data_IF_290281984301
#
_entry.id   IF_290281984301
#
_cell.length_a   1.000
_cell.length_b   1.000
_cell.length_c   1.000
_cell.angle_alpha   90.00
_cell.angle_beta   90.00
_cell.angle_gamma   90.00
#
_symmetry.space_group_name_H-M   'P 1'
#
loop_
_entity.id
_entity.type
_entity.pdbx_description
1 polymer ?
#
# COMPACT_ATOMS: atom_id res chain seq x y z
N UNK A 1 -16.85 1.70 -11.05
CA UNK A 1 -16.83 2.31 -12.76
C UNK A 1 -15.57 2.82 -12.95
N UNK A 2 -15.13 3.50 -11.92
CA UNK A 2 -13.71 4.36 -11.93
C UNK A 2 -11.99 3.42 -11.94
N UNK A 3 -12.58 2.14 -11.09
CA UNK A 3 -11.44 0.73 -11.27
C UNK A 3 -11.06 0.41 -12.53
N UNK A 4 -12.56 0.86 -12.39
CA UNK A 4 -12.55 -0.78 -14.32
C UNK A 4 -11.87 0.14 -15.48
N UNK A 5 -11.90 1.67 -15.27
CA UNK A 5 -11.75 2.09 -16.74
C UNK A 5 -9.85 2.53 -16.20
N UNK A 6 -9.62 2.73 -14.95
CA UNK A 6 -7.96 2.58 -14.45
C UNK A 6 -7.68 1.49 -14.93
N UNK A 7 -7.99 -0.14 -14.62
CA UNK A 7 -7.13 -0.96 -15.03
C UNK A 7 -7.11 -1.47 -16.40
N UNK A 8 -8.34 -0.47 -16.97
CA UNK A 8 -7.80 -0.85 -18.75
C UNK A 8 -6.52 0.14 -19.51
N UNK A 9 -6.99 1.57 -18.41
CA UNK A 9 -5.73 2.37 -18.97
C UNK A 9 -4.35 1.85 -18.65
N UNK A 10 -4.43 1.21 -17.76
CA UNK A 10 -3.09 0.50 -17.11
C UNK A 10 -2.23 -0.47 -17.84
N UNK A 11 -3.30 -1.02 -18.06
CA UNK A 11 -3.26 -2.77 -19.12
C UNK A 11 -2.94 -2.56 -20.60
N UNK A 12 -3.29 -0.99 -21.01
CA UNK A 12 -3.28 -0.68 -21.92
C UNK A 12 -2.17 0.58 -22.31
N UNK A 13 -1.51 0.16 -23.56
CA UNK A 13 -0.38 1.22 -23.12
C UNK A 13 -0.04 2.38 -24.38
N UNK A 14 -1.53 2.02 -25.48
CA UNK A 14 -2.32 2.95 -26.58
C UNK A 14 -3.57 3.64 -26.22
N UNK A 15 -3.75 4.26 -27.40
CA UNK A 15 -5.10 5.21 -26.90
C UNK A 15 -6.12 4.60 -26.87
N UNK A 16 -7.37 4.37 -25.93
CA UNK A 16 -8.14 3.65 -26.00
C UNK A 16 -9.64 4.78 -26.09
N UNK A 17 -10.17 4.51 -27.07
CA UNK A 17 -11.33 6.08 -28.18
C UNK A 17 -12.63 5.86 -27.01
N UNK A 18 -13.25 7.14 -26.40
CA UNK A 18 -13.95 7.68 -25.52
C UNK A 18 -15.23 6.62 -25.89
N UNK A 19 -15.42 6.71 -26.84
CA UNK A 19 -16.80 5.05 -27.58
C UNK A 19 -16.35 3.72 -27.20
N UNK A 20 -15.23 3.14 -27.58
CA UNK A 20 -15.11 1.96 -27.01
C UNK A 20 -15.14 1.93 -25.51
N UNK A 21 -14.44 2.41 -24.27
CA UNK A 21 -14.99 2.97 -22.96
C UNK A 21 -16.75 2.81 -22.86
N UNK A 22 -17.32 3.57 -23.97
CA UNK A 22 -18.85 3.39 -23.41
C UNK A 22 -19.38 2.24 -23.52
N UNK A 23 -18.89 1.52 -25.14
CA UNK A 23 -19.37 0.16 -25.11
C UNK A 23 -19.21 -0.35 -24.06
N UNK A 24 -17.71 -0.73 -23.72
CA UNK A 24 -17.29 -2.24 -23.29
C UNK A 24 -17.69 -1.36 -21.66
N UNK A 25 -18.22 -0.64 -21.49
CA UNK A 25 -18.88 -0.69 -19.75
C UNK A 25 -20.29 0.11 -19.46
N UNK A 26 -20.96 -0.09 -20.70
CA UNK A 26 -22.47 0.14 -20.69
C UNK A 26 -22.46 1.77 -20.22
N UNK A 27 -22.07 2.64 -20.25
CA UNK A 27 -21.69 4.15 -19.87
C UNK A 27 -21.86 5.27 -20.89
N UNK A 28 -22.75 6.26 -20.66
CA UNK A 28 -22.62 7.82 -21.42
C UNK A 28 -21.13 8.15 -21.91
N UNK A 29 -20.75 9.23 -22.67
CA UNK A 29 -19.08 9.63 -22.84
C UNK A 29 -18.98 11.02 -21.39
N UNK A 30 -20.02 11.07 -21.32
CA UNK A 30 -20.16 12.12 -20.01
C UNK A 30 -19.59 11.62 -18.73
N UNK A 31 -20.20 10.18 -18.78
CA UNK A 31 -19.95 9.60 -17.22
C UNK A 31 -18.18 9.10 -17.94
N UNK A 32 -17.72 9.01 -18.26
CA UNK A 32 -16.36 8.66 -19.04
C UNK A 32 -15.55 9.46 -18.43
N UNK A 33 -15.84 10.82 -19.50
CA UNK A 33 -15.22 12.43 -19.19
C UNK A 33 -14.69 12.27 -17.82
N UNK A 34 -16.23 12.06 -16.67
CA UNK A 34 -16.46 12.49 -15.39
C UNK A 34 -15.38 11.89 -14.53
N UNK A 35 -14.76 10.32 -15.43
CA UNK A 35 -13.89 9.21 -14.83
C UNK A 35 -12.89 9.84 -14.83
N UNK A 36 -12.48 9.86 -16.20
CA UNK A 36 -11.37 10.38 -16.64
C UNK A 36 -10.69 11.93 -15.51
N UNK A 37 -11.64 12.95 -15.41
CA UNK A 37 -11.18 13.45 -15.05
C UNK A 37 -11.03 13.55 -12.99
N UNK A 38 -11.79 12.69 -13.02
CA UNK A 38 -11.27 12.53 -11.38
C UNK A 38 -9.75 11.81 -11.08
N UNK A 39 -9.35 10.80 -12.48
CA UNK A 39 -8.44 9.86 -12.41
C UNK A 39 -7.53 11.34 -12.09
N UNK A 40 -7.39 12.29 -13.39
CA UNK A 40 -6.53 13.50 -13.44
C UNK A 40 -6.91 14.22 -12.23
N UNK A 41 -7.43 14.57 -11.79
CA UNK A 41 -7.56 15.06 -9.82
C UNK A 41 -6.82 14.31 -8.60
N UNK A 42 -6.92 12.75 -8.93
CA UNK A 42 -6.09 11.93 -8.37
C UNK A 42 -4.75 11.80 -8.73
N UNK A 43 -4.28 12.62 -9.53
CA UNK A 43 -2.94 12.58 -9.84
C UNK A 43 -2.36 11.93 -11.22
N UNK A 44 -3.54 11.14 -11.50
CA UNK A 44 -2.94 10.14 -13.17
C UNK A 44 -2.73 11.01 -13.86
N UNK A 45 -1.50 10.72 -14.62
CA UNK A 45 -1.36 11.68 -16.21
C UNK A 45 -1.76 11.41 -17.22
N UNK A 46 -3.11 11.55 -17.85
CA UNK A 46 -4.14 10.75 -18.71
C UNK A 46 -3.71 12.00 -19.32
N UNK A 47 -3.61 11.51 -21.03
CA UNK A 47 -3.33 11.98 -22.38
C UNK A 47 -4.88 11.94 -22.88
N UNK A 48 -5.74 13.21 -23.43
CA UNK A 48 -6.78 13.22 -24.07
C UNK A 48 -7.19 13.84 -25.51
N UNK A 49 -6.89 12.85 -26.40
CA UNK A 49 -6.41 13.75 -27.23
C UNK A 49 -7.98 13.39 -28.61
N UNK A 50 -8.19 14.13 -29.72
CA UNK A 50 -9.31 14.55 -29.92
C UNK A 50 -9.24 13.19 -31.17
N UNK A 51 -10.46 12.61 -31.21
CA UNK A 51 -10.19 11.38 -32.13
C UNK A 51 -9.73 10.25 -31.98
N UNK A 52 -8.92 10.33 -30.73
CA UNK A 52 -7.72 8.98 -30.76
C UNK A 52 -8.44 8.67 -29.56
N UNK A 53 -8.72 9.31 -28.58
CA UNK A 53 -9.11 8.91 -26.94
C UNK A 53 -8.21 9.07 -25.84
N UNK A 54 -8.27 8.28 -24.87
CA UNK A 54 -7.10 8.64 -23.90
C UNK A 54 -6.26 7.32 -23.19
N UNK A 55 -4.96 7.57 -23.37
CA UNK A 55 -4.00 7.20 -23.05
C UNK A 55 -3.59 7.65 -21.55
N UNK A 56 -2.95 6.42 -20.02
CA UNK A 56 -2.59 6.68 -19.21
C UNK A 56 -0.84 7.03 -19.47
N UNK A 57 -0.07 8.37 -19.34
CA UNK A 57 0.94 8.45 -19.29
C UNK A 57 2.10 8.05 -18.15
N UNK A 58 1.26 8.25 -17.47
CA UNK A 58 2.13 8.10 -16.24
C UNK A 58 0.86 8.08 -14.87
N UNK A 59 1.30 7.32 -13.87
CA UNK A 59 0.88 7.11 -12.89
C UNK A 59 1.58 8.14 -11.49
N UNK A 60 0.95 8.35 -10.70
CA UNK A 60 1.03 9.00 -9.31
C UNK A 60 2.29 8.11 -8.67
N UNK A 61 3.38 9.06 -7.93
CA UNK A 61 3.84 8.01 -7.14
C UNK A 61 3.06 8.10 -5.60
N UNK A 62 2.46 7.24 -5.34
CA UNK A 62 1.78 7.39 -4.26
C UNK A 62 1.13 5.92 -4.28
N UNK A 63 0.87 5.02 -2.80
CA UNK A 63 0.07 3.99 -1.75
C UNK A 63 -1.31 3.63 -2.59
N UNK A 64 -1.33 2.97 -3.74
CA UNK A 64 -2.89 3.23 -4.53
C UNK A 64 -2.91 1.60 -4.41
N UNK A 65 -4.05 1.35 -3.59
CA UNK A 65 -4.81 0.12 -3.00
C UNK A 65 -5.00 -0.85 -4.76
N UNK A 66 -5.49 -0.38 -5.69
CA UNK A 66 -5.26 -1.31 -7.42
C UNK A 66 -4.06 -1.52 -7.54
N UNK A 67 -3.08 -0.80 -6.93
CA UNK A 67 -1.93 -1.56 -7.77
C UNK A 67 -0.89 -2.01 -7.19
N UNK A 68 -1.02 -2.20 -5.78
CA UNK A 68 -1.18 -3.34 -4.89
C UNK A 68 -1.75 -4.79 -4.60
N UNK A 69 -3.19 -4.39 -4.65
CA UNK A 69 -4.23 -5.87 -5.41
C UNK A 69 -3.52 -6.37 -6.37
N UNK A 70 -3.31 -5.87 -7.57
CA UNK A 70 -2.80 -6.03 -9.06
C UNK A 70 -1.37 -6.65 -8.73
N UNK A 71 -0.58 -6.55 -7.94
CA UNK A 71 0.67 -7.18 -7.97
C UNK A 71 1.14 -8.41 -6.50
N UNK A 72 -0.38 -8.40 -5.79
CA UNK A 72 -0.57 -9.28 -4.65
C UNK A 72 -0.80 -10.48 -4.96
N UNK A 73 0.17 -11.51 -4.86
CA UNK A 73 0.37 -12.97 -4.99
C UNK A 73 0.19 -13.80 -4.02
N UNK A 74 0.10 -13.16 -2.65
CA UNK A 74 -0.30 -13.63 -1.57
C UNK A 74 -1.34 -14.34 -1.20
N UNK A 75 -1.26 -15.73 -0.28
CA UNK A 75 -2.26 -16.38 0.01
C UNK A 75 -3.45 -16.22 1.19
N UNK A 76 -2.96 -14.83 1.84
CA UNK A 76 -3.52 -14.21 3.05
C UNK A 76 -2.85 -13.10 3.79
N UNK A 77 -1.72 -12.77 3.07
CA UNK A 77 -1.10 -11.18 3.64
C UNK A 77 -1.54 -10.16 2.95
N UNK A 78 -2.08 -9.71 3.34
CA UNK A 78 -2.59 -8.33 2.46
C UNK A 78 -4.11 -8.28 1.37
N UNK A 79 -4.42 -9.54 1.78
CA UNK A 79 -5.80 -9.66 0.84
C UNK A 79 -6.92 -8.94 1.21
N UNK A 80 -6.76 -8.82 2.75
CA UNK A 80 -7.87 -7.52 3.36
C UNK A 80 -6.76 -6.70 3.12
N UNK A 81 -6.78 -4.96 2.51
CA UNK A 81 -5.84 -4.04 2.29
C UNK A 81 -6.68 -2.99 2.74
N UNK A 82 -6.62 -2.37 3.32
CA UNK A 82 -6.90 -0.85 4.02
C UNK A 82 -5.96 0.10 3.82
N UNK A 83 -6.23 0.42 3.30
CA UNK A 83 -5.23 2.17 2.72
C UNK A 83 -5.77 3.60 3.04
N UNK A 84 -5.27 3.88 3.45
CA UNK A 84 -5.04 5.41 4.15
C UNK A 84 -4.63 6.58 3.78
N UNK A 85 -5.28 7.92 3.30
CA UNK A 85 -4.15 8.64 3.04
C UNK A 85 -3.18 9.35 4.39
N UNK A 86 -4.07 9.44 5.50
CA UNK A 86 -3.74 9.66 6.62
C UNK A 86 -3.80 8.94 7.61
N UNK A 87 -3.15 8.72 8.88
CA UNK A 87 -3.52 8.12 10.23
C UNK A 87 -2.67 8.52 11.20
N UNK A 88 -2.72 8.52 12.13
CA UNK A 88 -2.04 8.69 13.93
C UNK A 88 -1.17 7.74 13.49
N UNK A 89 -1.73 6.44 13.41
CA UNK A 89 -0.43 5.09 13.38
C UNK A 89 -1.03 4.12 12.61
N UNK A 90 -0.80 3.48 11.66
CA UNK A 90 -1.00 1.99 11.43
C UNK A 90 -1.16 1.18 12.50
N UNK A 91 -0.29 0.79 12.89
CA UNK A 91 -0.40 0.24 14.53
C UNK A 91 -1.63 0.28 15.48
N UNK A 92 -1.92 1.99 15.33
CA UNK A 92 -3.18 2.08 16.29
C UNK A 92 -4.14 2.00 15.32
N UNK A 93 -4.58 1.93 14.13
CA UNK A 93 -5.73 1.62 13.17
C UNK A 93 -5.33 -0.05 13.22
N UNK A 94 -4.77 -0.88 13.01
CA UNK A 94 -4.59 -2.36 12.85
C UNK A 94 -5.13 -2.85 14.55
N UNK A 95 -4.86 -2.22 15.60
CA UNK A 95 -5.29 -2.60 16.44
C UNK A 95 -6.75 -2.78 16.77
N UNK A 96 -7.77 -1.13 16.76
CA UNK A 96 -8.81 -0.28 16.40
C UNK A 96 -9.49 -1.52 15.78
N UNK A 97 -9.36 -1.54 14.64
CA UNK A 97 -9.31 -3.01 13.97
C UNK A 97 -10.10 -4.03 13.77
N UNK A 98 -8.86 -4.66 14.57
CA UNK A 98 -8.66 -5.95 15.42
C UNK A 98 -9.77 -6.17 16.62
N UNK A 99 -9.84 -4.91 17.44
CA UNK A 99 -10.10 -5.38 18.90
C UNK A 99 -11.97 -4.81 18.45
N UNK A 100 -12.53 -4.24 17.38
CA UNK A 100 -14.12 -4.07 16.93
C UNK A 100 -14.06 -5.27 15.93
N UNK A 101 -13.33 -6.14 15.75
CA UNK A 101 -13.74 -7.56 15.05
C UNK A 101 -13.58 -6.91 13.54
N UNK A 102 -13.30 -5.86 12.88
CA UNK A 102 -13.01 -5.45 11.42
C UNK A 102 -11.96 -6.10 10.76
N UNK A 103 -10.81 -6.20 11.63
CA UNK A 103 -9.55 -7.11 11.15
C UNK A 103 -9.33 -7.93 11.62
N UNK A 104 -9.13 -9.04 10.51
CA UNK A 104 -8.85 -10.68 10.50
C UNK A 104 -7.63 -10.63 10.51
N UNK A 105 -7.01 -11.91 10.50
CA UNK A 105 -6.00 -12.49 10.04
C UNK A 105 -5.01 -12.13 8.78
N UNK A 106 -3.78 -11.88 8.69
CA UNK A 106 -3.48 -10.54 7.30
C UNK A 106 -3.98 -9.39 7.03
N UNK A 107 -4.75 -8.74 7.42
CA UNK A 107 -5.37 -7.75 7.34
C UNK A 107 -4.05 -6.36 7.18
N UNK A 108 -3.93 -6.24 6.24
CA UNK A 108 -2.68 -5.21 5.98
C UNK A 108 -3.07 -3.19 5.70
N UNK A 109 -2.74 -3.05 6.82
CA UNK A 109 -3.09 -1.46 7.32
C UNK A 109 -1.92 -0.44 6.34
N UNK A 110 -1.92 0.17 5.15
CA UNK A 110 -1.15 1.00 5.07
C UNK A 110 -1.43 2.64 4.95
N UNK A 111 -0.33 3.22 5.05
CA UNK A 111 -0.43 4.67 5.22
C UNK A 111 0.60 5.34 4.44
N UNK A 112 0.33 6.74 3.49
CA UNK A 112 0.61 7.66 3.23
C UNK A 112 1.54 8.45 4.16
N UNK A 113 0.87 8.81 5.61
CA UNK A 113 1.22 10.23 6.79
C UNK A 113 0.97 9.11 7.92
N UNK A 114 2.11 9.03 8.53
CA UNK A 114 1.19 8.96 9.87
C UNK A 114 2.07 10.26 10.91
N UNK A 115 0.63 10.73 11.61
CA UNK A 115 0.82 12.05 12.26
C UNK A 115 1.64 11.78 13.89
N UNK A 116 1.22 10.56 14.13
CA UNK A 116 1.74 9.78 15.72
C UNK A 116 2.73 8.92 15.48
N UNK A 117 3.33 8.31 14.22
CA UNK A 117 3.90 7.34 13.99
C UNK A 117 5.06 6.62 15.83
N UNK A 118 5.01 5.36 15.47
CA UNK A 118 5.12 4.72 16.64
C UNK A 118 6.88 3.93 16.39
N UNK A 119 7.33 3.86 17.37
CA UNK A 119 9.06 3.41 17.39
C UNK A 119 8.96 2.59 18.84
N UNK A 120 9.73 1.76 19.36
CA UNK A 120 10.11 1.04 20.18
C UNK A 120 10.35 1.95 21.30
N UNK A 121 10.10 1.30 22.71
CA UNK A 121 10.12 2.28 23.65
C UNK A 121 9.84 3.55 24.12
N UNK A 122 8.69 3.65 23.06
CA UNK A 122 7.60 5.02 23.60
C UNK A 122 8.33 5.89 22.10
N UNK A 123 9.25 6.10 21.50
CA UNK A 123 10.06 6.96 20.73
C UNK A 123 8.83 7.08 19.87
N UNK A 124 8.98 8.23 19.27
CA UNK A 124 7.82 8.90 18.11
C UNK A 124 8.64 8.34 16.86
N UNK A 125 8.40 8.08 15.30
CA UNK A 125 8.54 7.81 14.00
C UNK A 125 8.12 8.95 13.57
N UNK A 126 9.03 9.69 12.48
CA UNK A 126 8.81 10.59 12.08
C UNK A 126 8.24 9.78 10.19
N UNK A 127 7.16 10.05 9.76
CA UNK A 127 6.46 9.42 8.96
C UNK A 127 5.82 10.57 7.85
N UNK A 128 6.34 11.27 7.14
CA UNK A 128 5.92 12.27 6.32
C UNK A 128 5.39 11.59 4.95
N UNK A 129 4.11 12.32 4.29
CA UNK A 129 3.38 11.91 3.62
C UNK A 129 5.02 12.23 2.35
N UNK A 130 4.98 10.85 1.13
CA UNK A 130 5.54 10.79 0.28
C UNK A 130 7.16 10.03 0.24
N UNK A 131 7.32 10.18 1.67
CA UNK A 131 8.81 9.64 2.23
C UNK A 131 9.28 8.25 2.67
N UNK A 132 7.62 7.10 2.44
CA UNK A 132 8.33 6.09 2.67
C UNK A 132 7.00 4.79 2.84
N UNK A 133 7.35 3.94 2.99
CA UNK A 133 6.02 3.06 2.87
C UNK A 133 5.44 2.63 4.53
N UNK A 134 4.35 3.16 5.26
CA UNK A 134 3.81 3.08 6.61
C UNK A 134 3.04 1.92 6.53
N UNK A 135 2.98 1.13 7.00
CA UNK A 135 2.30 -0.54 7.37
C UNK A 135 1.93 -1.52 8.15
N UNK A 136 1.24 -1.71 8.85
CA UNK A 136 0.79 -2.86 9.87
C UNK A 136 0.35 -4.46 9.33
N UNK A 137 0.93 -5.24 9.57
CA UNK A 137 0.16 -6.41 9.19
C UNK A 137 -0.72 -6.84 10.85
N UNK A 138 -1.69 -7.47 11.00
CA UNK A 138 -2.51 -7.65 11.81
C UNK A 138 -2.57 -9.65 11.15
N UNK A 139 -1.63 -10.14 12.72
CA UNK A 139 -1.62 -11.52 13.06
C UNK A 139 -2.41 -11.56 14.09
N UNK A 140 -3.77 -12.61 13.21
CA UNK A 140 -4.45 -13.24 14.45
C UNK A 140 -4.43 -14.47 14.44
N UNK A 141 -3.21 -15.39 14.89
CA UNK A 141 -2.94 -16.63 14.79
C UNK A 141 -2.46 -17.19 16.38
N UNK A 142 -2.56 -18.54 16.99
CA UNK A 142 -2.38 -18.54 18.51
C UNK A 142 -0.44 -18.97 18.52
N UNK A 143 -0.18 -17.69 18.49
CA UNK A 143 1.19 -17.53 18.82
C UNK A 143 1.30 -17.41 19.93
N UNK A 144 2.45 -18.09 20.51
CA UNK A 144 2.56 -17.95 22.22
C UNK A 144 3.35 -16.70 22.53
N UNK A 145 2.94 -16.00 23.76
CA UNK A 145 3.77 -14.76 23.94
C UNK A 145 5.73 -14.81 23.48
N UNK A 146 5.98 -16.06 23.93
CA UNK A 146 7.57 -16.14 23.97
C UNK A 146 7.62 -16.05 22.78
N UNK A 147 7.34 -16.47 21.88
CA UNK A 147 7.83 -16.62 20.39
C UNK A 147 6.96 -14.96 19.40
N UNK A 148 6.36 -14.08 20.44
CA UNK A 148 5.80 -13.36 19.43
C UNK A 148 6.74 -12.22 19.02
N UNK A 149 8.19 -12.17 19.87
CA UNK A 149 9.58 -11.91 19.58
C UNK A 149 10.56 -11.98 18.28
N UNK A 150 10.03 -13.13 18.39
CA UNK A 150 10.72 -13.68 16.73
C UNK A 150 9.82 -13.40 15.48
N UNK A 151 8.65 -12.70 15.89
CA UNK A 151 8.40 -12.12 14.47
C UNK A 151 8.45 -10.73 13.91
N UNK A 152 9.50 -10.20 14.74
CA UNK A 152 10.20 -8.69 14.31
C UNK A 152 11.49 -10.15 13.26
N UNK A 153 12.03 -10.91 13.60
CA UNK A 153 12.91 -10.98 12.79
C UNK A 153 12.21 -11.61 11.68
N UNK A 154 11.27 -12.41 11.70
CA UNK A 154 10.72 -13.05 10.10
C UNK A 154 10.55 -11.85 9.47
N UNK A 155 9.65 -10.85 9.86
CA UNK A 155 9.40 -9.11 9.10
C UNK A 155 10.51 -9.02 8.63
N UNK A 156 12.00 -8.73 9.50
CA UNK A 156 13.20 -8.26 9.50
C UNK A 156 13.37 -8.99 7.87
N UNK A 157 13.72 -10.21 8.03
CA UNK A 157 14.52 -11.45 6.87
C UNK A 157 12.96 -10.93 5.90
N UNK A 158 12.06 -10.52 5.72
CA UNK A 158 11.10 -10.57 4.46
C UNK A 158 10.78 -9.64 3.65
N UNK A 159 11.18 -7.90 4.34
CA UNK A 159 11.26 -7.13 4.39
C UNK A 159 12.96 -6.74 3.17
N UNK A 160 13.95 -7.14 4.40
CA UNK A 160 15.35 -7.65 3.94
C UNK A 160 15.47 -7.97 2.32
N UNK A 161 14.46 -8.93 2.03
CA UNK A 161 14.75 -9.73 0.61
C UNK A 161 13.63 -9.24 -0.11
N UNK A 162 12.81 -8.39 -0.02
CA UNK A 162 11.75 -7.39 -0.85
C UNK A 162 12.84 -6.62 -1.69
N UNK A 163 13.41 -5.53 -0.58
CA UNK A 163 14.53 -4.70 -0.89
C UNK A 163 15.30 -5.42 -2.36
N UNK A 164 16.19 -6.33 -0.99
CA UNK A 164 17.04 -7.31 -2.27
C UNK A 164 16.33 -7.16 -3.84
N UNK A 165 15.47 -7.84 -4.08
CA UNK A 165 14.94 -8.09 -5.18
C UNK A 165 14.21 -7.17 -6.04
N UNK A 166 14.08 -5.77 -5.46
CA UNK A 166 13.56 -4.83 -6.22
C UNK A 166 14.75 -3.60 -6.28
N UNK A 167 15.92 -4.04 -6.00
CA UNK A 167 16.66 -2.73 -5.51
C UNK A 167 17.95 -3.56 -6.15
N UNK A 168 19.09 -3.10 -6.63
CA UNK A 168 20.54 -2.99 -5.77
C UNK A 168 21.06 -2.68 -4.73
N UNK A 169 20.26 -2.44 -3.46
CA UNK A 169 20.48 -2.42 -2.45
C UNK A 169 20.93 -3.74 -1.67
N UNK A 170 22.06 -3.35 -0.50
CA UNK A 170 22.40 -4.40 0.32
C UNK A 170 21.93 -4.02 1.72
N UNK A 171 20.97 -4.28 1.86
CA UNK A 171 19.86 -3.69 3.07
C UNK A 171 20.47 -5.38 3.89
N UNK A 172 21.28 -4.90 5.43
CA UNK A 172 21.77 -5.69 6.61
C UNK A 172 20.86 -6.25 7.46
N UNK A 173 19.89 -6.65 8.72
CA UNK A 173 19.45 -6.94 9.36
C UNK A 173 20.55 -5.92 10.65
N UNK A 174 20.11 -5.30 11.15
CA UNK A 174 20.17 -4.70 12.63
C UNK A 174 19.88 -4.74 13.59
N UNK A 175 20.15 -5.93 14.60
CA UNK A 175 19.29 -6.49 15.54
C UNK A 175 18.93 -5.18 16.66
N UNK A 176 17.47 -5.23 17.22
CA UNK A 176 16.58 -6.20 17.06
C UNK A 176 15.83 -6.34 15.93
N UNK A 177 15.43 -4.94 15.24
CA UNK A 177 14.41 -4.01 14.97
C UNK A 177 14.24 -3.06 13.47
N UNK A 178 15.56 -3.23 13.55
CA UNK A 178 15.83 -2.12 12.25
C UNK A 178 16.37 -2.72 10.51
N UNK A 179 16.82 -2.54 9.53
CA UNK A 179 17.01 -2.28 8.34
C UNK A 179 17.63 -1.35 7.81
N UNK A 180 18.88 -1.57 7.96
CA UNK A 180 19.82 -0.90 7.38
C UNK A 180 20.75 -0.94 6.00
N UNK A 181 21.04 0.39 4.93
CA UNK A 181 21.96 0.40 3.85
C UNK A 181 22.96 1.52 3.97
N UNK A 182 24.22 1.30 4.25
CA UNK A 182 25.53 1.56 4.11
C UNK A 182 25.49 2.62 5.74
N UNK A 183 24.87 1.95 6.38
CA UNK A 183 25.11 2.29 8.09
C UNK A 183 23.69 3.41 8.25
N UNK A 184 23.10 3.66 7.25
CA UNK A 184 21.68 4.58 7.65
C UNK A 184 20.56 3.53 7.43
N UNK A 185 19.48 3.96 8.52
CA UNK A 185 18.17 3.20 9.23
C UNK A 185 17.35 3.40 8.02
N UNK A 186 16.98 2.37 7.37
CA UNK A 186 16.15 2.24 5.95
C UNK A 186 14.79 1.77 6.45
N UNK A 187 14.44 1.39 7.43
CA UNK A 187 13.35 0.47 7.71
C UNK A 187 13.25 0.65 9.31
N UNK A 188 12.38 0.08 9.97
CA UNK A 188 12.02 0.10 11.65
C UNK A 188 10.73 -0.83 11.85
N UNK A 189 11.02 -2.09 12.44
CA UNK A 189 9.93 -3.04 12.63
C UNK A 189 9.16 -3.09 14.05
N UNK A 190 8.12 -2.31 14.42
CA UNK A 190 7.75 -2.88 16.00
C UNK A 190 6.71 -3.43 15.67
N UNK A 191 7.01 -4.62 16.75
CA UNK A 191 5.77 -5.64 16.46
C UNK A 191 4.98 -5.47 18.07
N UNK A 192 4.17 -5.09 18.31
CA UNK A 192 2.98 -4.93 19.58
C UNK A 192 1.79 -6.06 19.48
N UNK A 193 1.70 -6.52 20.63
CA UNK A 193 0.57 -7.68 20.96
C UNK A 193 -0.10 -7.00 22.10
N UNK A 194 -1.77 -7.66 21.66
CA UNK A 194 -2.72 -7.13 22.46
C UNK A 194 -3.30 -8.70 22.99
N UNK A 195 -2.92 -9.27 24.14
CA UNK A 195 -4.12 -10.08 24.66
C UNK A 195 -5.30 -10.03 25.02
N UNK A 196 -6.00 -10.51 24.59
CA UNK A 196 -7.81 -10.59 25.13
C UNK A 196 -8.15 -11.40 25.82
#
# INVERSE_FOLDING_TARGET
>A
MKEKILTLLLETKEYISGQELCERFGVSRTAVWKVVHQLQEDGYKIEAIRNKGYRLVSVPDRILPQQIRRELHTRWAGVNLICLKEIDSTNNEAKRLAENGTAGHGTLVVSELQTAGKGRRGRGFISPEGCGIFMSLVIKDEIRPERASMLTLVMGLAVQQAIKNLTDLKPQIKWPNDIVVNGKKLCGILTEMSIQ
#
